data_IF_375892801494
#
_entry.id   IF_375892801494
#
_cell.length_a   1.000
_cell.length_b   1.000
_cell.length_c   1.000
_cell.angle_alpha   90.00
_cell.angle_beta   90.00
_cell.angle_gamma   90.00
#
_symmetry.space_group_name_H-M   'P 1'
#
loop_
_entity.id
_entity.type
_entity.pdbx_description
1 polymer ?
#
# COMPACT_ATOMS: atom_id res chain seq x y z
N UNK A 1 -0.93 -31.80 -29.87
CA UNK A 1 -0.04 -33.02 -28.92
C UNK A 1 0.80 -32.43 -27.69
N UNK A 2 -0.79 -32.96 -26.58
CA UNK A 2 -0.56 -33.37 -25.51
C UNK A 2 0.49 -33.68 -24.49
N UNK A 3 1.30 -32.70 -23.97
CA UNK A 3 2.39 -33.28 -23.12
C UNK A 3 2.08 -33.01 -21.48
N UNK A 4 2.30 -33.57 -20.56
CA UNK A 4 1.52 -33.26 -19.60
C UNK A 4 2.72 -32.81 -18.27
N UNK A 5 2.63 -31.86 -17.66
CA UNK A 5 3.34 -31.66 -16.27
C UNK A 5 2.82 -32.26 -14.98
N UNK A 6 3.64 -33.11 -14.32
CA UNK A 6 3.23 -33.80 -13.36
C UNK A 6 3.31 -32.80 -12.63
N UNK A 7 1.87 -32.65 -11.75
CA UNK A 7 2.08 -32.88 -10.33
C UNK A 7 2.37 -33.86 -9.42
N UNK A 8 2.84 -33.82 -8.83
CA UNK A 8 3.68 -34.99 -8.04
C UNK A 8 2.72 -34.82 -6.90
N UNK A 9 1.40 -35.15 -6.26
CA UNK A 9 0.41 -35.62 -5.43
C UNK A 9 1.41 -36.83 -4.35
N UNK A 10 2.15 -36.72 -3.71
CA UNK A 10 2.49 -37.82 -2.63
C UNK A 10 3.36 -37.96 -1.21
N UNK A 11 3.22 -38.00 -0.65
CA UNK A 11 3.77 -38.08 0.97
C UNK A 11 3.72 -36.41 1.90
N UNK A 12 2.69 -36.91 3.02
CA UNK A 12 3.05 -37.68 4.15
C UNK A 12 1.61 -37.61 5.19
N UNK A 13 0.68 -38.59 4.96
CA UNK A 13 -0.47 -38.87 5.57
C UNK A 13 0.69 -40.21 6.36
N UNK A 14 1.06 -39.79 7.53
CA UNK A 14 1.55 -40.64 8.32
C UNK A 14 2.19 -40.14 9.75
N UNK A 15 1.32 -39.45 10.32
CA UNK A 15 1.33 -39.19 12.25
C UNK A 15 0.06 -39.63 12.80
N UNK A 16 -0.97 -40.06 12.62
CA UNK A 16 -1.89 -39.98 13.00
C UNK A 16 -1.57 -41.09 14.18
N UNK A 17 -1.08 -41.13 15.50
CA UNK A 17 -1.07 -42.14 16.36
C UNK A 17 -0.24 -41.46 17.05
N UNK A 18 -0.92 -40.65 18.35
CA UNK A 18 -0.19 -39.99 19.08
C UNK A 18 -1.55 -38.77 20.09
N UNK A 19 -2.68 -39.49 20.74
CA UNK A 19 -3.48 -38.82 21.38
C UNK A 19 -2.38 -38.59 22.88
N UNK A 20 -1.73 -37.70 22.95
CA UNK A 20 -1.40 -36.84 24.38
C UNK A 20 -1.90 -35.45 24.10
N UNK A 21 -2.62 -35.13 25.21
CA UNK A 21 -3.17 -33.99 25.25
C UNK A 21 -1.58 -33.25 25.15
N UNK A 22 -1.04 -32.65 23.70
CA UNK A 22 0.14 -31.87 23.26
C UNK A 22 -0.50 -30.89 23.47
N UNK A 23 0.33 -29.68 24.10
CA UNK A 23 -0.29 -28.38 24.66
C UNK A 23 -0.33 -27.79 22.77
N UNK A 24 -0.72 -26.85 22.30
CA UNK A 24 -0.98 -26.43 21.34
C UNK A 24 0.20 -25.38 20.88
N UNK A 25 0.91 -25.20 22.25
CA UNK A 25 2.26 -24.56 22.12
C UNK A 25 3.49 -25.58 21.69
N UNK A 26 3.09 -26.89 21.41
CA UNK A 26 4.02 -27.52 20.70
C UNK A 26 4.38 -27.85 19.06
N UNK A 27 2.99 -26.89 18.71
CA UNK A 27 3.05 -27.73 17.22
C UNK A 27 2.30 -26.32 16.56
N UNK A 28 2.81 -25.07 16.75
CA UNK A 28 2.25 -23.74 16.57
C UNK A 28 2.71 -23.32 15.25
N UNK A 29 3.54 -24.03 14.48
CA UNK A 29 3.48 -24.00 13.37
C UNK A 29 2.50 -24.76 11.99
N UNK A 30 2.22 -25.72 12.92
CA UNK A 30 0.77 -26.67 12.58
C UNK A 30 -0.24 -26.09 12.40
N UNK A 31 -0.56 -25.46 13.57
CA UNK A 31 -2.06 -24.34 13.62
C UNK A 31 -2.07 -23.15 13.05
N UNK A 32 -0.51 -22.74 12.76
CA UNK A 32 -0.50 -21.55 12.11
C UNK A 32 -1.07 -21.43 10.68
N UNK A 33 -0.08 -22.97 9.95
CA UNK A 33 -0.27 -23.13 9.11
C UNK A 33 -1.97 -23.16 8.64
N UNK A 34 -2.87 -23.97 9.47
CA UNK A 34 -3.98 -24.64 9.30
C UNK A 34 -4.68 -23.40 9.04
N UNK A 35 -4.75 -22.10 9.81
CA UNK A 35 -5.36 -21.47 10.60
C UNK A 35 -5.14 -20.44 9.17
N UNK A 36 -3.60 -19.74 8.62
CA UNK A 36 -3.88 -19.30 7.33
C UNK A 36 -4.31 -19.74 6.19
N UNK A 37 -4.53 -21.83 5.79
CA UNK A 37 -5.02 -22.21 4.92
C UNK A 37 -6.69 -21.87 4.93
N UNK A 38 -7.03 -21.42 6.20
CA UNK A 38 -8.44 -21.83 6.37
C UNK A 38 -9.16 -20.40 6.18
N UNK A 39 -8.03 -19.28 6.10
CA UNK A 39 -8.36 -17.72 5.85
C UNK A 39 -8.53 -17.35 7.24
N UNK A 40 -8.21 -17.67 8.84
CA UNK A 40 -8.19 -17.61 9.50
C UNK A 40 -7.31 -16.42 10.34
N UNK A 41 -6.92 -15.15 9.52
CA UNK A 41 -6.04 -14.38 9.55
C UNK A 41 -5.45 -14.14 11.37
N UNK A 42 -6.62 -13.31 11.55
CA UNK A 42 -6.70 -13.09 12.88
C UNK A 42 -5.92 -14.05 14.51
N UNK A 43 -6.73 -15.23 14.20
CA UNK A 43 -6.10 -16.27 14.84
C UNK A 43 -4.29 -16.51 14.40
N UNK A 44 -4.64 -16.54 13.45
CA UNK A 44 -3.03 -16.92 12.76
C UNK A 44 -1.72 -15.71 13.44
N UNK A 45 -2.39 -14.68 13.61
CA UNK A 45 -1.70 -13.53 13.75
C UNK A 45 -1.57 -13.23 15.47
N UNK A 46 -2.71 -13.89 16.23
CA UNK A 46 -3.00 -13.65 17.51
C UNK A 46 -1.62 -14.77 18.00
N UNK A 47 -1.62 -16.03 17.73
CA UNK A 47 -0.81 -17.08 18.17
C UNK A 47 0.79 -16.84 17.47
N UNK A 48 1.33 -16.34 16.44
CA UNK A 48 2.57 -15.55 15.71
C UNK A 48 2.92 -14.43 16.81
N UNK A 49 2.34 -13.32 17.43
CA UNK A 49 2.50 -12.47 18.20
C UNK A 49 2.88 -12.94 19.61
N UNK A 50 2.50 -14.35 19.79
CA UNK A 50 2.57 -15.11 21.48
C UNK A 50 4.15 -15.78 21.29
N UNK A 51 4.64 -15.16 22.58
CA UNK A 51 5.87 -15.32 22.54
C UNK A 51 6.50 -17.16 22.75
N UNK A 52 5.41 -17.59 22.90
CA UNK A 52 5.46 -19.08 23.12
C UNK A 52 5.44 -19.79 21.62
N UNK A 53 4.58 -19.07 20.85
CA UNK A 53 4.22 -19.68 19.63
C UNK A 53 6.32 -19.31 18.85
N UNK A 54 6.53 -18.16 18.79
CA UNK A 54 7.71 -17.59 18.35
C UNK A 54 9.00 -18.31 18.55
N UNK A 55 9.09 -18.95 19.99
CA UNK A 55 10.13 -19.54 20.76
C UNK A 55 10.34 -21.23 19.83
N UNK A 56 9.39 -21.69 19.03
CA UNK A 56 9.00 -22.81 17.72
C UNK A 56 9.28 -22.10 17.06
N UNK A 57 9.79 -21.60 16.26
CA UNK A 57 10.69 -21.06 15.48
C UNK A 57 12.17 -20.50 15.05
N UNK A 58 12.74 -21.41 14.02
CA UNK A 58 14.34 -20.40 13.93
C UNK A 58 14.52 -19.53 13.08
N UNK A 59 15.25 -18.68 13.69
CA UNK A 59 15.92 -17.38 13.00
C UNK A 59 14.50 -16.58 12.53
N UNK A 60 13.73 -15.91 13.42
CA UNK A 60 13.07 -15.29 13.03
C UNK A 60 11.48 -15.12 12.06
N UNK A 61 11.67 -17.14 11.49
CA UNK A 61 10.67 -17.56 10.53
C UNK A 61 9.32 -17.50 10.88
N UNK A 62 9.15 -16.90 12.16
CA UNK A 62 7.61 -16.70 12.17
C UNK A 62 7.10 -15.51 11.68
N UNK A 63 8.08 -14.34 11.21
CA UNK A 63 7.75 -13.03 10.60
C UNK A 63 7.30 -13.47 9.56
N UNK A 64 7.77 -14.47 8.83
CA UNK A 64 7.38 -14.84 7.37
C UNK A 64 5.91 -15.25 7.36
N UNK A 65 5.39 -15.78 7.98
CA UNK A 65 4.41 -16.59 8.80
C UNK A 65 3.04 -14.94 9.02
N UNK A 66 4.07 -14.43 9.84
CA UNK A 66 3.14 -13.02 10.47
C UNK A 66 2.70 -12.11 9.30
N UNK A 67 3.63 -11.66 8.20
CA UNK A 67 3.36 -10.39 7.06
C UNK A 67 2.94 -11.32 5.95
N UNK A 68 2.63 -12.95 6.02
CA UNK A 68 1.80 -13.42 5.13
C UNK A 68 0.29 -13.52 5.58
N UNK A 69 -0.01 -13.46 7.08
CA UNK A 69 -1.03 -13.52 7.70
C UNK A 69 -1.91 -12.30 7.82
N UNK A 70 -0.83 -11.24 7.67
CA UNK A 70 -1.50 -9.63 7.50
C UNK A 70 -2.00 -9.36 5.96
N UNK A 71 -0.78 -10.09 5.37
CA UNK A 71 -1.32 -10.07 3.70
C UNK A 71 -2.79 -10.45 3.10
N UNK A 72 -2.90 -11.62 3.89
CA UNK A 72 -4.00 -12.46 4.13
C UNK A 72 -5.49 -11.35 4.40
N UNK A 73 -5.00 -10.69 5.63
CA UNK A 73 -5.59 -9.85 6.72
C UNK A 73 -6.31 -8.83 5.61
N UNK A 74 -5.59 -8.01 4.92
CA UNK A 74 -5.68 -7.44 3.96
C UNK A 74 -6.74 -7.43 2.67
N UNK A 75 -6.79 -8.92 2.51
CA UNK A 75 -7.59 -9.69 1.38
C UNK A 75 -6.89 -10.00 0.88
N UNK A 76 -5.68 -10.47 0.47
CA UNK A 76 -4.45 -10.57 -0.74
C UNK A 76 -3.99 -12.03 -0.24
N UNK A 77 -3.59 -12.76 -1.18
CA UNK A 77 -2.82 -14.28 -1.51
C UNK A 77 -1.77 -13.72 -2.39
N UNK A 78 -0.94 -14.11 -2.40
CA UNK A 78 0.64 -14.09 -3.57
C UNK A 78 -0.16 -14.66 -4.78
N UNK A 79 -1.00 -15.83 -4.59
CA UNK A 79 -1.81 -16.16 -5.84
C UNK A 79 -2.96 -15.50 -6.60
N UNK A 80 -3.35 -14.13 -5.78
CA UNK A 80 -4.59 -13.32 -6.45
C UNK A 80 -4.14 -12.19 -6.50
N UNK A 81 -2.82 -11.92 -6.23
CA UNK A 81 -1.94 -10.82 -6.84
C UNK A 81 -1.30 -11.27 -7.80
N UNK A 82 -0.78 -12.43 -8.19
CA UNK A 82 -0.62 -12.66 -9.43
C UNK A 82 -1.05 -12.85 -10.52
N UNK A 83 -2.19 -13.53 -10.19
CA UNK A 83 -3.71 -13.52 -10.78
C UNK A 83 -3.80 -12.18 -11.82
N UNK A 84 -3.91 -11.49 -11.25
CA UNK A 84 -4.41 -9.58 -11.59
C UNK A 84 -3.33 -9.17 -11.85
N UNK A 85 -1.90 -9.75 -11.69
CA UNK A 85 -1.12 -9.11 -12.93
C UNK A 85 -0.55 -10.10 -14.23
N UNK A 86 -1.35 -11.47 -13.73
CA UNK A 86 -0.80 -12.17 -15.52
C UNK A 86 -2.50 -12.24 -16.05
N UNK A 87 -3.73 -11.77 -15.79
CA UNK A 87 -4.93 -12.20 -16.35
C UNK A 87 -4.93 -10.70 -17.31
N UNK A 88 -3.88 -10.22 -17.39
CA UNK A 88 -3.68 -8.86 -17.78
C UNK A 88 -3.53 -9.22 -19.12
N UNK A 89 -4.33 -9.50 -20.09
CA UNK A 89 -4.01 -10.07 -22.17
C UNK A 89 -3.88 -8.83 -22.59
N UNK A 90 -2.86 -8.13 -22.68
CA UNK A 90 -2.03 -7.40 -24.36
C UNK A 90 -2.77 -6.30 -24.38
N UNK A 91 -3.42 -5.50 -23.96
CA UNK A 91 -4.52 -4.56 -24.73
C UNK A 91 -3.96 -3.21 -23.71
N UNK A 92 -4.30 -2.11 -24.14
CA UNK A 92 -3.35 -0.87 -23.58
C UNK A 92 -4.62 -0.80 -22.24
N UNK A 93 -4.88 -1.45 -21.45
CA UNK A 93 -5.93 -1.40 -19.86
C UNK A 93 -5.03 -1.94 -18.76
N UNK A 94 -4.00 -2.77 -19.25
CA UNK A 94 -3.54 -3.59 -18.01
C UNK A 94 -3.50 -3.52 -16.60
N UNK A 95 -3.02 -2.14 -16.73
CA UNK A 95 -2.59 -0.99 -15.28
C UNK A 95 -4.00 -1.32 -14.74
N UNK A 96 -5.32 0.12 -15.31
CA UNK A 96 -6.35 -0.56 -14.98
C UNK A 96 -7.13 -1.44 -14.33
N UNK A 97 -6.77 -2.47 -15.28
CA UNK A 97 -7.57 -4.04 -14.95
C UNK A 97 -6.89 -4.24 -13.58
N UNK A 98 -5.19 -4.28 -13.56
CA UNK A 98 -4.81 -4.72 -12.50
C UNK A 98 -5.64 -3.76 -11.32
N UNK A 99 -5.38 -2.46 -11.27
CA UNK A 99 -5.63 -1.69 -10.18
C UNK A 99 -7.09 -1.97 -9.75
N UNK A 100 -8.06 -1.95 -10.50
CA UNK A 100 -9.49 -2.82 -10.36
C UNK A 100 -9.63 -4.27 -9.94
N UNK A 101 -8.87 -4.94 -10.26
CA UNK A 101 -9.08 -6.49 -9.59
C UNK A 101 -8.46 -6.12 -8.01
N UNK A 102 -7.49 -5.82 -7.98
CA UNK A 102 -6.59 -4.96 -6.67
C UNK A 102 -7.14 -4.58 -5.81
N UNK A 103 -8.25 -3.26 -6.32
CA UNK A 103 -9.44 -2.52 -5.35
C UNK A 103 -10.60 -3.49 -4.69
N UNK A 104 -11.15 -4.58 -5.88
CA UNK A 104 -11.99 -5.18 -5.31
C UNK A 104 -12.07 -6.63 -4.35
N UNK A 105 -10.39 -6.55 -4.25
CA UNK A 105 -10.03 -7.83 -3.18
C UNK A 105 -9.96 -6.71 -1.80
N UNK A 106 -10.28 -5.82 -1.52
CA UNK A 106 -9.61 -4.64 -0.55
C UNK A 106 -11.05 -5.36 1.08
N UNK A 107 -10.29 -5.54 2.05
CA UNK A 107 -11.29 -5.79 3.10
C UNK A 107 -11.71 -4.44 3.63
N UNK A 108 -11.63 -4.16 5.32
CA UNK A 108 -11.54 -3.25 5.43
C UNK A 108 -10.06 -2.94 6.39
N UNK A 109 -9.54 -1.94 6.25
CA UNK A 109 -8.27 -1.52 6.77
C UNK A 109 -7.31 -1.98 5.95
N UNK A 110 -7.41 -2.51 4.89
CA UNK A 110 -6.57 -3.19 3.92
C UNK A 110 -5.11 -2.39 3.51
N UNK A 111 -5.23 -0.85 3.64
CA UNK A 111 -3.34 -0.42 3.70
C UNK A 111 -2.68 -0.71 5.00
N UNK A 112 -3.79 -0.22 5.93
CA UNK A 112 -3.05 -0.76 7.41
C UNK A 112 -2.32 -2.32 7.11
N UNK A 113 -2.82 -3.29 7.09
CA UNK A 113 -2.21 -4.52 6.88
C UNK A 113 -1.35 -4.67 6.41
N UNK A 114 -1.62 -4.18 4.77
CA UNK A 114 -0.25 -3.98 3.85
C UNK A 114 0.83 -3.61 4.40
N UNK A 115 0.90 -2.47 5.33
CA UNK A 115 1.89 -1.75 5.88
C UNK A 115 2.44 -2.56 6.73
N UNK A 116 1.82 -3.39 8.00
CA UNK A 116 2.02 -4.79 8.68
C UNK A 116 2.78 -5.77 8.19
N UNK A 117 2.28 -6.09 7.04
CA UNK A 117 2.81 -6.79 6.04
C UNK A 117 4.66 -6.83 5.85
N UNK A 118 4.40 -5.33 5.31
CA UNK A 118 5.69 -4.82 4.59
C UNK A 118 6.64 -4.38 5.68
N UNK A 119 6.36 -4.39 7.14
CA UNK A 119 7.27 -3.67 7.99
C UNK A 119 7.84 -4.93 8.93
N UNK A 120 6.87 -5.81 9.01
CA UNK A 120 7.23 -7.73 9.49
C UNK A 120 8.36 -7.84 8.35
N UNK A 121 7.79 -7.68 6.92
CA UNK A 121 8.73 -8.55 5.64
C UNK A 121 9.97 -8.32 6.09
N UNK A 122 10.30 -6.34 6.32
CA UNK A 122 11.94 -5.61 6.88
C UNK A 122 12.66 -6.04 7.77
N UNK A 123 11.65 -6.46 8.75
CA UNK A 123 11.97 -7.02 9.46
C UNK A 123 12.91 -8.30 9.90
N UNK A 124 12.39 -9.54 9.08
CA UNK A 124 12.87 -10.55 9.03
C UNK A 124 14.15 -10.27 8.16
N UNK A 125 14.39 -9.12 7.10
CA UNK A 125 15.21 -8.89 6.25
C UNK A 125 16.24 -8.50 7.06
N UNK A 126 16.09 -7.60 8.22
CA UNK A 126 17.44 -6.47 8.85
C UNK A 126 17.69 -5.72 7.59
N UNK A 127 17.04 -5.46 6.39
CA UNK A 127 17.81 -4.57 5.28
C UNK A 127 16.42 -4.62 4.12
N UNK A 128 16.39 -3.25 3.33
CA UNK A 128 16.14 -3.65 2.09
C UNK A 128 16.26 -4.57 1.07
N UNK A 129 15.62 -4.80 0.09
CA UNK A 129 15.70 -5.93 -0.44
C UNK A 129 16.69 -5.63 -1.64
N UNK A 130 17.31 -4.66 -1.93
CA UNK A 130 18.31 -4.47 -2.85
C UNK A 130 19.69 -4.19 -2.30
N UNK A 131 19.56 -4.09 -1.02
CA UNK A 131 21.18 -3.91 0.36
C UNK A 131 21.67 -5.53 -0.03
N UNK A 132 20.94 -6.45 -0.10
CA UNK A 132 20.91 -7.83 0.18
C UNK A 132 21.64 -8.32 -0.78
N UNK A 133 22.94 -8.62 -1.07
CA UNK A 133 24.01 -9.30 -1.92
C UNK A 133 23.44 -10.74 -1.49
N UNK A 134 24.05 -11.87 -2.63
CA UNK A 134 23.47 -13.43 -3.02
C UNK A 134 22.72 -13.82 -1.85
N UNK A 135 21.50 -13.08 -2.19
CA UNK A 135 20.23 -13.36 -1.36
C UNK A 135 19.27 -15.11 -1.51
N UNK A 136 19.32 -15.84 -0.60
CA UNK A 136 18.82 -16.90 -0.08
C UNK A 136 17.93 -17.16 -0.99
N UNK A 137 16.91 -18.55 -1.69
CA UNK A 137 15.67 -18.92 -1.86
C UNK A 137 14.55 -18.07 -1.24
N UNK A 138 14.58 -18.06 0.35
CA UNK A 138 13.95 -17.37 1.40
C UNK A 138 13.73 -16.11 0.86
N UNK A 139 14.89 -15.46 1.25
CA UNK A 139 15.16 -14.27 0.75
C UNK A 139 14.24 -13.22 -0.81
N UNK A 140 14.54 -14.11 -1.52
CA UNK A 140 14.09 -13.95 -2.97
C UNK A 140 12.33 -14.23 -2.92
N UNK A 141 11.83 -15.04 -2.44
CA UNK A 141 10.56 -15.06 -2.19
C UNK A 141 9.99 -13.84 -1.27
N UNK A 142 10.51 -13.68 -0.70
CA UNK A 142 10.08 -12.23 0.99
C UNK A 142 10.31 -10.81 -0.37
N UNK A 143 11.23 -10.74 -1.20
CA UNK A 143 11.61 -9.29 -1.90
C UNK A 143 10.82 -9.91 -3.16
N UNK A 144 10.32 -10.80 -3.51
CA UNK A 144 9.12 -10.82 -4.57
C UNK A 144 8.14 -10.51 -4.11
N UNK A 145 7.32 -10.83 -2.79
CA UNK A 145 6.22 -10.72 -2.04
C UNK A 145 6.50 -8.57 -2.02
N UNK A 146 7.38 -8.35 -1.33
CA UNK A 146 7.26 -7.03 -0.96
C UNK A 146 7.23 -6.07 -2.25
N UNK A 147 7.88 -6.50 -3.51
CA UNK A 147 7.63 -6.04 -4.62
C UNK A 147 6.44 -5.67 -4.75
N UNK A 148 5.90 -7.11 -5.03
CA UNK A 148 3.69 -7.49 -5.23
C UNK A 148 3.48 -6.57 -4.16
N UNK A 149 3.34 -6.00 -3.01
CA UNK A 149 2.74 -5.67 -1.71
C UNK A 149 2.89 -3.89 -2.56
N UNK A 150 4.36 -3.37 -2.63
CA UNK A 150 4.34 -2.02 -3.38
C UNK A 150 3.78 -1.78 -4.69
N UNK A 151 3.69 -2.77 -5.32
CA UNK A 151 2.45 -2.52 -6.40
C UNK A 151 0.76 -2.61 -6.00
N UNK A 152 0.71 -3.31 -5.00
CA UNK A 152 -0.60 -3.39 -4.54
C UNK A 152 -0.81 -2.23 -4.10
N UNK A 153 -0.18 -1.87 -3.18
CA UNK A 153 -0.35 -0.72 -2.52
C UNK A 153 -0.39 0.72 -3.46
N UNK A 154 0.20 0.95 -4.40
CA UNK A 154 0.47 1.98 -5.59
C UNK A 154 -0.83 2.19 -6.25
N UNK A 155 -1.69 0.48 -6.47
CA UNK A 155 -2.65 0.63 -7.02
C UNK A 155 -4.10 1.29 -6.53
N UNK A 156 -3.63 0.77 -5.12
CA UNK A 156 -5.10 1.03 -4.02
C UNK A 156 -4.95 2.86 -3.98
N UNK A 157 -3.50 3.58 -3.39
CA UNK A 157 -3.40 4.35 -3.48
C UNK A 157 -4.03 5.60 -5.15
N UNK A 158 -3.81 5.00 -6.01
CA UNK A 158 -4.49 5.33 -7.30
C UNK A 158 -6.06 5.43 -7.63
N UNK A 159 -6.38 4.27 -6.79
CA UNK A 159 -7.67 4.05 -6.92
C UNK A 159 -8.29 5.29 -6.06
N UNK A 160 -7.50 5.19 -4.90
CA UNK A 160 -8.24 6.44 -3.65
C UNK A 160 -7.94 7.98 -4.31
N UNK A 161 -7.18 8.31 -5.38
CA UNK A 161 -6.96 9.11 -5.61
C UNK A 161 -7.60 9.54 -6.52
N UNK A 162 -7.79 8.54 -7.18
CA UNK A 162 -9.04 8.78 -8.99
C UNK A 162 -10.53 8.91 -8.29
N UNK A 163 -11.19 8.72 -6.51
CA UNK A 163 -11.92 8.94 -5.76
C UNK A 163 -13.21 7.22 -6.62
N UNK A 164 -12.22 6.08 -6.74
CA UNK A 164 -12.69 4.75 -6.83
C UNK A 164 -13.10 4.65 -8.73
N UNK A 165 -12.41 5.88 -9.26
CA UNK A 165 -12.92 5.38 -11.47
C UNK A 165 -11.65 5.80 -11.56
N UNK A 166 -10.77 5.09 -11.60
CA UNK A 166 -9.37 4.99 -12.23
C UNK A 166 -9.93 4.96 -14.08
N UNK A 167 -11.23 4.32 -14.51
CA UNK A 167 -11.17 4.05 -15.92
C UNK A 167 -11.66 5.89 -16.22
N UNK A 168 -12.81 6.50 -15.42
CA UNK A 168 -12.90 8.13 -16.24
C UNK A 168 -11.14 8.97 -15.88
N UNK A 169 -10.29 8.66 -14.87
CA UNK A 169 -9.47 8.87 -14.46
C UNK A 169 -8.01 9.33 -15.94
N UNK A 170 -8.17 7.64 -16.23
CA UNK A 170 -7.49 7.03 -17.59
C UNK A 170 -8.36 8.13 -18.76
N UNK A 171 -9.58 7.72 -18.84
CA UNK A 171 -10.21 8.43 -20.50
C UNK A 171 -10.59 9.56 -20.49
N UNK A 172 -10.90 10.34 -19.17
CA UNK A 172 -11.34 11.54 -19.27
C UNK A 172 -10.28 12.76 -18.30
N UNK A 173 -9.18 12.38 -18.14
CA UNK A 173 -8.72 13.12 -16.73
C UNK A 173 -9.56 13.51 -15.64
N UNK A 174 -9.93 12.59 -15.65
CA UNK A 174 -10.99 13.10 -13.89
C UNK A 174 -10.68 14.28 -12.98
N UNK A 175 -12.18 14.60 -12.89
CA UNK A 175 -12.08 15.65 -11.89
C UNK A 175 -11.60 15.28 -10.58
N UNK A 176 -11.91 13.95 -10.16
CA UNK A 176 -11.80 13.54 -9.11
C UNK A 176 -9.61 13.63 -8.60
N UNK A 177 -9.16 12.87 -9.95
CA UNK A 177 -7.57 12.91 -9.79
C UNK A 177 -7.19 14.58 -9.41
N UNK A 178 -7.75 15.37 -10.52
CA UNK A 178 -6.81 16.73 -10.26
C UNK A 178 -7.58 17.25 -8.70
N UNK A 179 -8.65 16.63 -8.13
CA UNK A 179 -8.89 17.16 -7.13
C UNK A 179 -8.01 16.98 -5.91
N UNK A 180 -8.03 15.56 -5.93
CA UNK A 180 -6.30 15.25 -5.37
C UNK A 180 -5.24 15.07 -5.81
N UNK A 181 -4.44 15.65 -6.17
CA UNK A 181 -3.04 16.23 -7.24
C UNK A 181 -3.57 17.82 -6.22
N UNK A 182 -4.43 18.67 -6.46
CA UNK A 182 -4.96 19.79 -5.99
C UNK A 182 -4.18 20.00 -4.23
N UNK A 183 -5.09 19.25 -3.40
CA UNK A 183 -5.06 18.61 -2.06
C UNK A 183 -3.58 18.68 -1.43
N UNK A 184 -2.58 17.18 -2.86
CA UNK A 184 -1.74 16.78 -2.33
C UNK A 184 -0.43 18.14 -2.51
N UNK A 185 -0.70 19.06 -3.64
CA UNK A 185 -0.13 20.56 -3.71
C UNK A 185 -0.54 21.22 -2.24
N UNK A 186 -1.84 21.33 -2.09
CA UNK A 186 -2.09 22.64 -1.11
C UNK A 186 -1.12 21.57 0.12
N UNK A 187 -1.20 20.65 0.81
CA UNK A 187 -0.31 20.43 1.49
C UNK A 187 1.31 20.37 1.27
N UNK A 188 1.77 19.96 0.53
CA UNK A 188 3.13 20.16 0.41
C UNK A 188 3.60 21.86 0.47
N UNK A 189 2.50 22.42 -0.26
CA UNK A 189 2.93 24.01 -0.11
C UNK A 189 2.66 24.29 1.36
N UNK A 190 1.53 24.42 2.12
CA UNK A 190 1.60 24.65 3.25
C UNK A 190 2.93 23.70 4.23
N UNK A 191 3.16 22.89 4.18
CA UNK A 191 4.44 22.46 4.69
C UNK A 191 5.63 23.29 4.33
N UNK A 192 5.86 23.98 3.89
CA UNK A 192 6.64 25.34 3.31
C UNK A 192 6.17 26.33 4.02
N UNK A 193 4.73 27.18 4.05
CA UNK A 193 4.17 28.06 4.39
C UNK A 193 3.09 27.70 4.79
N UNK A 194 2.83 27.60 6.62
CA UNK A 194 1.47 27.61 7.19
C UNK A 194 0.57 28.43 6.46
N UNK A 195 0.82 29.96 6.26
CA UNK A 195 0.33 30.74 5.86
C UNK A 195 -0.31 30.77 4.82
N UNK A 196 -0.55 29.91 3.58
CA UNK A 196 -1.18 29.86 2.52
C UNK A 196 -2.57 30.09 2.42
N UNK A 197 -2.64 31.32 1.91
CA UNK A 197 -3.93 31.95 1.69
C UNK A 197 -5.31 31.13 0.67
N UNK A 198 -6.79 30.78 1.47
CA UNK A 198 -7.22 30.28 0.60
C UNK A 198 -8.43 31.37 0.00
N UNK A 199 -9.08 30.99 -0.99
CA UNK A 199 -8.67 29.54 -1.77
C UNK A 199 -7.24 29.15 -2.25
N UNK A 200 -6.68 28.04 -2.77
CA UNK A 200 -5.66 27.84 -3.31
C UNK A 200 -5.57 27.16 -4.63
N UNK A 201 -5.14 28.07 -5.36
CA UNK A 201 -5.31 27.00 -7.11
C UNK A 201 -4.07 27.20 -7.72
N UNK A 202 -3.05 28.06 -6.56
CA UNK A 202 -1.49 28.11 -7.15
C UNK A 202 -0.88 26.40 -8.09
N UNK A 203 -1.29 25.23 -7.59
CA UNK A 203 -0.83 23.87 -8.36
C UNK A 203 -2.12 23.28 -8.95
N UNK A 204 -2.72 23.79 -8.99
CA UNK A 204 -4.64 23.23 -9.24
C UNK A 204 -5.14 23.94 -11.25
N UNK A 205 -5.43 22.65 -11.88
CA UNK A 205 -5.66 22.94 -12.29
C UNK A 205 -7.51 23.51 -12.57
N UNK A 206 -7.07 24.95 -13.37
CA UNK A 206 -8.21 25.69 -13.14
C UNK A 206 -10.00 24.76 -13.67
N UNK A 207 -11.01 25.09 -13.11
CA UNK A 207 -11.09 25.63 -12.10
C UNK A 207 -11.24 25.33 -10.45
N UNK A 208 -10.12 24.18 -10.30
CA UNK A 208 -10.33 23.42 -9.08
C UNK A 208 -9.14 24.31 -8.09
N UNK A 209 -9.83 24.46 -6.87
CA UNK A 209 -9.15 24.75 -5.84
C UNK A 209 -9.44 24.65 -4.54
N UNK A 210 -8.42 24.71 -3.53
CA UNK A 210 -8.99 24.02 -1.81
C UNK A 210 -9.42 25.21 -1.61
N UNK A 211 -10.81 25.04 -0.79
CA UNK A 211 -11.51 26.19 -0.67
C UNK A 211 -11.97 27.01 0.78
N UNK A 212 -11.60 25.97 1.72
CA UNK A 212 -11.54 25.44 3.05
C UNK A 212 -10.32 24.69 4.32
N UNK A 213 -10.00 24.92 4.93
CA UNK A 213 -9.07 24.04 5.68
C UNK A 213 -9.80 24.37 7.46
N UNK A 214 -10.36 23.48 7.79
CA UNK A 214 -10.61 23.20 9.51
C UNK A 214 -10.06 22.49 10.40
N UNK A 215 -9.64 22.43 11.28
CA UNK A 215 -9.55 21.58 12.01
C UNK A 215 -10.56 20.89 12.57
N UNK A 216 -10.29 19.11 12.71
CA UNK A 216 -11.72 18.64 13.29
C UNK A 216 -10.81 17.56 13.61
N UNK A 217 -10.97 17.15 15.47
CA UNK A 217 -10.52 16.12 16.20
C UNK A 217 -11.54 14.73 16.35
N UNK A 218 -10.80 13.43 15.42
CA UNK A 218 -11.40 12.18 16.20
C UNK A 218 -10.90 12.11 17.52
N UNK A 219 -11.90 10.89 18.06
CA UNK A 219 -11.76 10.45 19.44
C UNK A 219 -12.40 9.35 19.80
N UNK A 220 -12.20 7.88 20.42
CA UNK A 220 -13.21 7.13 20.76
C UNK A 220 -12.91 6.61 22.13
N UNK A 221 -12.28 7.33 22.82
CA UNK A 221 -11.46 7.13 24.25
C UNK A 221 -10.32 6.57 24.07
N UNK A 222 -9.78 5.87 23.21
CA UNK A 222 -8.60 4.87 23.08
C UNK A 222 -7.68 5.89 22.77
N UNK A 223 -7.85 6.47 21.35
CA UNK A 223 -7.27 7.15 20.10
C UNK A 223 -8.26 8.92 20.09
N UNK A 224 -7.26 9.63 20.13
CA UNK A 224 -7.39 11.00 19.64
C UNK A 224 -6.46 11.63 18.66
N UNK A 225 -7.06 12.00 17.64
CA UNK A 225 -6.05 12.63 16.40
C UNK A 225 -6.51 13.83 15.74
N UNK A 226 -5.92 14.96 15.84
CA UNK A 226 -6.50 15.96 15.01
C UNK A 226 -6.01 16.43 13.47
N UNK A 227 -7.03 16.64 12.70
CA UNK A 227 -6.83 16.87 11.24
C UNK A 227 -6.88 18.14 10.85
N UNK A 228 -6.64 18.92 9.78
CA UNK A 228 -7.00 19.64 8.87
C UNK A 228 -8.16 19.01 7.66
N UNK A 229 -9.39 19.58 7.73
CA UNK A 229 -10.27 18.88 7.00
C UNK A 229 -10.41 19.78 5.75
N UNK A 230 -9.82 19.55 4.43
CA UNK A 230 -9.62 19.89 3.40
C UNK A 230 -10.91 20.22 2.63
N UNK A 231 -11.84 20.54 2.08
CA UNK A 231 -12.52 20.81 0.81
C UNK A 231 -12.23 21.36 -0.33
N UNK A 232 -12.06 20.68 -1.62
CA UNK A 232 -11.34 21.26 -2.56
C UNK A 232 -12.65 21.22 -3.95
N UNK A 233 -13.27 22.04 -4.39
CA UNK A 233 -13.89 22.50 -5.66
C UNK A 233 -13.62 22.49 -7.04
N UNK A 234 -14.32 23.00 -7.74
CA UNK A 234 -14.34 22.93 -9.11
C UNK A 234 -14.53 21.76 -9.88
N UNK A 235 -14.36 20.53 -9.11
CA UNK A 235 -14.67 19.25 -9.87
C UNK A 235 -16.34 19.08 -10.18
N UNK A 236 -16.95 17.87 -10.72
CA UNK A 236 -18.20 17.96 -11.18
C UNK A 236 -18.51 17.63 -9.73
N UNK A 237 -17.78 17.16 -8.41
CA UNK A 237 -18.47 16.94 -7.17
C UNK A 237 -17.44 17.22 -6.21
N UNK A 238 -17.70 18.09 -5.16
CA UNK A 238 -16.93 18.71 -4.12
C UNK A 238 -16.25 17.43 -3.56
N UNK A 239 -14.39 17.10 -3.33
CA UNK A 239 -14.19 16.29 -2.63
C UNK A 239 -13.59 16.88 -1.33
N UNK A 240 -13.24 15.74 -0.31
CA UNK A 240 -12.89 16.38 0.92
C UNK A 240 -11.39 15.10 1.28
N UNK A 241 -10.69 15.94 2.36
CA UNK A 241 -9.37 14.96 2.84
C UNK A 241 -8.96 15.33 3.79
N UNK A 242 -8.45 14.98 4.39
CA UNK A 242 -7.92 14.84 5.89
C UNK A 242 -6.77 15.56 5.36
N UNK A 243 -5.86 16.39 6.51
CA UNK A 243 -4.25 16.38 6.27
C UNK A 243 -3.91 16.53 7.56
N UNK A 244 -2.85 15.38 7.73
CA UNK A 244 -2.44 15.40 9.35
C UNK A 244 -1.26 16.49 9.47
N UNK A 245 -0.37 16.69 10.19
CA UNK A 245 0.53 17.32 10.05
C UNK A 245 1.96 16.31 11.28
N UNK A 246 2.56 16.06 10.73
CA UNK A 246 3.77 15.59 11.60
C UNK A 246 5.00 15.80 11.57
N UNK A 247 5.63 16.25 13.46
CA UNK A 247 7.11 17.20 13.35
C UNK A 247 7.73 15.84 12.70
N UNK A 248 8.95 15.61 12.14
CA UNK A 248 9.70 15.28 11.77
C UNK A 248 10.86 15.51 13.45
N UNK A 249 11.38 14.70 13.97
CA UNK A 249 11.65 14.92 14.70
C UNK A 249 13.36 15.26 15.15
N UNK A 250 13.96 14.88 14.18
CA UNK A 250 15.21 15.24 13.71
C UNK A 250 15.68 16.06 12.92
N UNK A 251 14.39 17.14 12.17
CA UNK A 251 14.52 18.48 11.64
C UNK A 251 13.72 19.07 11.59
N UNK A 252 12.82 19.34 12.91
CA UNK A 252 12.14 19.70 13.27
C UNK A 252 11.06 20.64 12.13
N UNK A 253 11.45 19.81 10.85
CA UNK A 253 10.21 20.24 9.84
C UNK A 253 8.62 19.82 10.35
N UNK A 254 7.43 20.69 10.02
CA UNK A 254 6.32 19.65 9.73
C UNK A 254 5.87 19.60 8.61
N UNK A 255 5.90 18.49 8.86
CA UNK A 255 5.41 17.41 7.14
C UNK A 255 4.03 17.49 7.15
N UNK A 256 2.89 18.29 6.52
CA UNK A 256 1.47 17.94 6.11
C UNK A 256 1.66 16.99 5.24
N UNK A 257 1.03 16.06 5.66
CA UNK A 257 0.25 14.86 4.20
C UNK A 257 -1.26 14.67 4.34
N UNK A 258 -1.72 14.31 3.05
CA UNK A 258 -3.13 13.64 2.83
C UNK A 258 -2.97 12.37 3.62
N UNK A 259 -4.35 12.41 4.21
CA UNK A 259 -4.41 10.80 4.75
C UNK A 259 -5.36 9.98 4.35
N UNK A 260 -4.44 8.84 4.16
CA UNK A 260 -5.80 7.88 3.19
C UNK A 260 -7.33 7.92 4.54
N UNK A 261 -8.40 7.47 3.81
CA UNK A 261 -9.50 7.80 4.40
C UNK A 261 -10.38 6.30 3.97
N UNK A 262 -11.19 5.95 5.01
CA UNK A 262 -12.39 4.58 3.97
C UNK A 262 -14.09 5.41 4.24
N UNK A 263 -14.64 5.72 3.77
CA UNK A 263 -15.80 5.61 3.88
C UNK A 263 -15.99 7.11 4.49
N UNK A 264 -17.16 7.59 5.17
CA UNK A 264 -17.51 8.89 6.10
C UNK A 264 -17.79 8.31 7.78
N UNK A 265 -17.57 8.74 8.98
CA UNK A 265 -17.65 9.05 9.62
C UNK A 265 -17.88 9.99 10.81
N UNK A 266 -18.52 9.95 11.81
CA UNK A 266 -18.47 11.04 12.81
C UNK A 266 -17.13 11.05 13.52
N UNK A 267 -16.73 12.11 14.37
CA UNK A 267 -15.61 12.46 15.12
C UNK A 267 -15.68 11.32 16.07
N UNK A 268 -16.33 10.59 16.55
CA UNK A 268 -16.39 9.13 17.67
C UNK A 268 -16.27 7.72 16.47
N UNK A 269 -15.93 8.17 15.19
CA UNK A 269 -15.26 6.85 14.55
C UNK A 269 -16.89 6.00 14.03
N UNK A 270 -18.22 6.43 14.67
CA UNK A 270 -19.28 5.71 14.22
C UNK A 270 -19.42 6.16 12.72
N UNK A 271 -19.71 4.99 11.47
CA UNK A 271 -19.79 4.88 10.11
C UNK A 271 -21.18 5.55 9.85
N UNK A 272 -20.98 6.59 9.51
CA UNK A 272 -22.11 7.53 8.07
C UNK A 272 -22.34 7.44 7.11
N UNK A 273 -23.31 7.51 6.34
CA UNK A 273 -23.75 7.45 4.71
C UNK A 273 -23.85 8.47 3.65
N UNK A 274 -23.55 9.73 4.46
CA UNK A 274 -23.42 10.67 3.51
C UNK A 274 -22.48 12.06 3.98
N UNK A 275 -21.56 12.71 3.65
CA UNK A 275 -20.96 14.00 3.69
C UNK A 275 -21.95 14.85 4.21
N UNK A 276 -21.76 15.74 5.33
CA UNK A 276 -22.19 17.03 5.74
C UNK A 276 -21.78 18.21 6.45
N UNK A 277 -20.10 17.64 6.15
CA UNK A 277 -19.52 18.72 7.00
C UNK A 277 -19.24 19.00 8.30
N UNK A 278 -20.42 18.87 8.67
CA UNK A 278 -21.09 19.19 10.45
C UNK A 278 -21.38 18.25 11.16
N UNK A 279 -21.27 17.00 10.79
CA UNK A 279 -21.63 15.47 11.41
C UNK A 279 -20.58 13.89 10.89
N UNK A 280 -20.59 14.31 9.48
CA UNK A 280 -19.85 13.41 9.12
C UNK A 280 -18.86 13.77 8.23
N UNK A 281 -17.86 12.77 8.51
CA UNK A 281 -16.39 13.76 7.43
C UNK A 281 -15.72 12.29 6.84
N UNK A 282 -14.98 12.23 5.64
CA UNK A 282 -14.25 11.33 5.80
C UNK A 282 -13.68 10.47 7.01
N UNK A 283 -13.57 9.48 6.97
CA UNK A 283 -12.68 8.77 8.21
C UNK A 283 -11.57 8.44 7.97
N UNK A 284 -10.88 8.43 9.06
CA UNK A 284 -9.67 7.76 9.17
C UNK A 284 -9.21 6.59 9.71
N UNK A 285 -8.09 6.37 9.49
CA UNK A 285 -7.81 4.80 10.42
C UNK A 285 -7.81 4.92 11.88
N UNK A 286 -8.19 3.76 12.45
CA UNK A 286 -8.49 3.77 14.09
C UNK A 286 -6.93 3.00 14.71
N UNK A 287 -5.96 3.51 13.45
CA UNK A 287 -4.50 2.69 14.15
C UNK A 287 -3.94 3.90 14.87
N UNK A 288 -2.90 3.50 15.52
CA UNK A 288 -2.06 4.76 16.12
C UNK A 288 -1.69 5.77 14.95
N UNK A 289 -0.35 5.25 14.18
CA UNK A 289 -0.34 5.86 12.94
C UNK A 289 -1.06 6.14 11.83
N UNK A 290 -1.31 7.45 11.02
CA UNK A 290 -1.91 7.47 10.39
C UNK A 290 -1.16 7.22 8.59
N UNK A 291 -1.57 6.64 7.99
CA UNK A 291 -1.15 6.29 6.76
C UNK A 291 -1.65 7.72 5.71
N UNK A 292 -0.58 8.19 5.20
CA UNK A 292 -0.24 9.86 4.87
C UNK A 292 0.05 8.97 2.90
N UNK A 293 -0.60 9.64 2.12
CA UNK A 293 -0.58 9.54 0.92
C UNK A 293 0.80 9.54 0.15
N UNK A 294 1.51 10.77 0.95
CA UNK A 294 2.55 11.07 0.17
C UNK A 294 3.64 10.04 0.48
N UNK A 295 4.26 9.37 1.44
CA UNK A 295 4.73 8.56 2.09
C UNK A 295 4.86 7.06 1.28
N UNK A 296 3.42 6.36 1.35
CA UNK A 296 2.95 5.79 1.07
C UNK A 296 3.13 5.32 -0.82
N UNK A 297 2.61 6.33 -1.90
CA UNK A 297 3.07 6.50 -3.08
C UNK A 297 4.32 6.06 -3.35
N UNK A 298 5.18 7.28 -2.52
CA UNK A 298 6.61 7.24 -3.08
C UNK A 298 7.01 5.97 -2.61
N UNK A 299 7.13 5.67 -1.30
CA UNK A 299 8.02 4.39 -0.94
C UNK A 299 7.34 3.45 -2.24
N UNK A 300 5.67 2.83 -2.17
CA UNK A 300 5.57 1.49 -2.59
C UNK A 300 6.08 1.65 -4.11
N UNK A 301 6.21 2.72 -4.83
CA UNK A 301 6.62 3.19 -6.29
C UNK A 301 8.11 3.03 -6.30
N UNK A 302 9.06 3.60 -5.57
CA UNK A 302 10.51 3.69 -5.58
C UNK A 302 10.19 2.20 -4.79
N UNK A 303 10.21 1.50 -3.89
CA UNK A 303 10.85 0.39 -3.11
C UNK A 303 10.30 -0.96 -4.38
N UNK A 304 9.03 -0.44 -4.66
CA UNK A 304 8.35 -1.67 -6.18
C UNK A 304 8.93 -2.02 -7.24
N UNK A 305 9.41 -0.74 -7.34
CA UNK A 305 10.61 -0.83 -8.80
C UNK A 305 11.94 -1.53 -8.59
N UNK A 306 12.46 -0.51 -7.59
CA UNK A 306 13.39 -1.25 -6.84
C UNK A 306 13.84 -2.31 -6.55
N UNK A 307 13.03 -3.04 -5.94
CA UNK A 307 12.60 -4.58 -5.43
C UNK A 307 12.68 -5.08 -6.83
N UNK A 308 11.61 -5.16 -7.93
CA UNK A 308 11.50 -5.68 -9.21
C UNK A 308 13.14 -5.42 -10.14
N UNK A 309 13.29 -4.61 -9.89
CA UNK A 309 15.00 -4.45 -10.34
C UNK A 309 16.01 -5.27 -10.34
N UNK A 310 16.16 -4.90 -8.56
CA UNK A 310 17.05 -6.15 -8.05
C UNK A 310 17.14 -7.38 -8.07
N UNK A 311 15.33 -8.09 -7.83
CA UNK A 311 15.29 -9.41 -8.65
C UNK A 311 15.93 -9.80 -9.80
N UNK A 312 15.86 -9.02 -11.05
CA UNK A 312 15.82 -9.36 -12.57
C UNK A 312 17.84 -8.64 -13.00
N UNK A 313 18.28 -8.24 -12.43
CA UNK A 313 19.21 -7.30 -12.92
C UNK A 313 20.44 -8.15 -13.28
N UNK A 314 20.37 -9.30 -12.41
CA UNK A 314 21.53 -10.37 -12.37
C UNK A 314 21.63 -11.65 -13.48
N UNK A 315 20.56 -11.58 -14.20
CA UNK A 315 20.23 -12.40 -15.22
C UNK A 315 20.93 -11.96 -16.66
N UNK A 316 21.95 -12.52 -17.01
CA UNK A 316 22.71 -11.80 -17.80
C UNK A 316 21.73 -12.39 -19.82
N UNK A 317 21.34 -13.67 -19.37
CA UNK A 317 19.99 -13.71 -20.86
C UNK A 317 18.47 -14.14 -21.01
N UNK A 318 18.02 -13.37 -20.00
CA UNK A 318 16.59 -13.86 -20.23
C UNK A 318 14.84 -12.96 -19.63
N UNK A 319 15.16 -11.98 -18.89
CA UNK A 319 14.44 -10.81 -18.09
C UNK A 319 14.18 -9.14 -18.56
N UNK A 320 15.62 -9.32 -19.76
CA UNK A 320 15.00 -7.79 -20.61
C UNK A 320 13.96 -7.35 -20.92
N UNK A 321 12.85 -8.17 -20.88
CA UNK A 321 12.10 -7.83 -20.82
C UNK A 321 10.65 -6.69 -19.96
N UNK A 322 11.28 -7.63 -18.62
CA UNK A 322 10.60 -6.88 -17.22
C UNK A 322 11.57 -5.71 -17.08
N UNK A 323 12.70 -5.75 -16.99
CA UNK A 323 13.50 -4.88 -16.49
C UNK A 323 13.50 -3.06 -17.66
N UNK A 324 13.20 -3.84 -18.98
CA UNK A 324 12.57 -2.95 -19.65
C UNK A 324 11.31 -2.46 -20.20
N UNK A 325 10.52 -3.65 -19.63
CA UNK A 325 9.20 -2.55 -19.01
C UNK A 325 9.21 -1.50 -17.64
N UNK A 326 9.70 -1.92 -16.84
CA UNK A 326 9.95 -0.98 -15.94
C UNK A 326 10.85 0.04 -16.22
N UNK A 327 11.82 0.15 -16.91
CA UNK A 327 12.42 1.49 -17.26
C UNK A 327 11.14 2.50 -18.20
N UNK A 328 10.61 1.64 -19.38
CA UNK A 328 9.39 2.61 -19.89
C UNK A 328 8.29 3.16 -18.65
N UNK A 329 8.28 2.28 -17.79
CA UNK A 329 7.35 2.90 -16.88
C UNK A 329 7.82 3.94 -16.07
N UNK A 330 9.12 3.91 -15.81
CA UNK A 330 9.88 5.12 -14.99
C UNK A 330 10.37 6.31 -15.88
N UNK A 331 10.62 6.12 -16.95
CA UNK A 331 10.38 6.99 -18.17
C UNK A 331 9.53 7.64 -18.60
N UNK A 332 8.21 7.31 -18.41
CA UNK A 332 6.64 7.67 -18.48
C UNK A 332 6.35 8.79 -17.03
N UNK A 333 6.77 8.39 -15.82
CA UNK A 333 6.43 9.17 -14.46
C UNK A 333 7.64 10.21 -14.81
N UNK A 334 9.07 9.85 -14.80
CA UNK A 334 10.03 11.04 -14.90
C UNK A 334 10.47 11.00 -16.06
N UNK A 335 10.38 11.73 -17.12
CA UNK A 335 11.15 11.84 -18.66
C UNK A 335 12.72 11.85 -18.26
N UNK A 336 13.33 11.50 -19.08
CA UNK A 336 14.85 11.23 -18.73
C UNK A 336 15.40 10.28 -17.55
N UNK A 337 14.39 9.56 -17.20
CA UNK A 337 14.50 7.88 -15.98
C UNK A 337 15.12 8.04 -14.76
N UNK A 338 15.53 6.99 -14.04
CA UNK A 338 15.73 7.73 -12.53
C UNK A 338 17.64 7.69 -12.90
N UNK A 339 18.24 7.93 -11.69
CA UNK A 339 19.71 8.57 -11.65
C UNK A 339 20.17 7.07 -11.02
N UNK A 340 20.49 5.64 -11.99
CA UNK A 340 21.25 5.08 -10.98
C UNK A 340 22.17 5.24 -10.62
N UNK A 341 22.82 6.48 -10.54
CA UNK A 341 24.17 6.60 -9.60
C UNK A 341 24.32 7.19 -8.15
N UNK A 342 23.04 7.59 -8.01
CA UNK A 342 22.70 8.15 -6.85
C UNK A 342 21.79 7.42 -5.54
N UNK A 343 21.88 7.35 -4.50
CA UNK A 343 21.47 6.72 -3.45
C UNK A 343 20.13 7.54 -3.15
N UNK A 344 19.79 8.25 -4.08
CA UNK A 344 18.16 9.24 -4.14
C UNK A 344 17.45 8.19 -4.60
N UNK A 345 15.93 8.40 -4.42
CA UNK A 345 14.93 7.95 -4.77
C UNK A 345 14.78 8.45 -6.19
N UNK A 346 14.17 7.41 -6.59
CA UNK A 346 13.89 7.72 -8.37
C UNK A 346 12.55 9.21 -8.34
N UNK A 347 11.83 8.90 -7.76
CA UNK A 347 10.57 9.63 -7.86
C UNK A 347 10.38 10.57 -6.84
N UNK A 348 9.97 11.83 -6.92
CA UNK A 348 9.45 12.98 -6.24
C UNK A 348 7.98 12.88 -6.13
N UNK A 349 7.29 13.20 -5.12
CA UNK A 349 5.69 13.72 -5.20
C UNK A 349 5.14 14.60 -6.24
N UNK A 350 6.60 15.68 -6.69
CA UNK A 350 6.07 16.27 -7.97
C UNK A 350 6.13 15.50 -8.94
N UNK A 351 7.33 14.78 -9.50
CA UNK A 351 7.27 13.82 -10.66
C UNK A 351 5.77 13.27 -10.97
N UNK A 352 5.76 12.14 -9.37
CA UNK A 352 4.18 11.39 -9.52
C UNK A 352 2.96 12.56 -9.48
N UNK A 353 3.03 13.64 -9.23
CA UNK A 353 1.56 14.48 -9.44
C UNK A 353 1.65 15.34 -10.46
N UNK A 354 2.68 15.62 -11.39
CA UNK A 354 2.92 16.05 -12.93
C UNK A 354 2.25 14.49 -13.34
N UNK A 355 2.70 13.34 -13.46
CA UNK A 355 2.21 12.01 -14.27
C UNK A 355 1.10 12.19 -14.24
N UNK A 356 0.14 12.31 -12.63
CA UNK A 356 -1.35 12.01 -12.71
C UNK A 356 -2.03 12.99 -13.23
N UNK A 357 -1.35 14.46 -13.55
CA UNK A 357 -2.24 15.38 -13.91
C UNK A 357 -1.85 15.28 -15.54
N UNK A 358 -1.21 14.41 -16.01
CA UNK A 358 -0.75 14.76 -17.56
C UNK A 358 -1.94 13.96 -18.42
N UNK A 359 -2.43 12.60 -18.30
CA UNK A 359 -3.49 11.74 -18.40
C UNK A 359 -4.96 12.97 -18.50
#
# INVERSE_FOLDING_TARGET
MRYPLLFSIASSVALLSGCGEQSIDDNCRYYVQQDLDNKNYDDAITKLESTTCQDNYSDDDYLIDLASAYLGRAGYSLPSILAAVLDNKSTDDSFLNFSTDIADLKTTNTLANLQLSHDTSLQYLNAQCNDIADKTPTEVGICLTQAVIGLTKTALAIDFLSGGDIKDWKDNASGAMKQSTCAIGYSTAYTADNSISLPYSASCQSPIQVESSEEVTFSNGTISKTYQHLKVTGGTEDKYYLQSSSTDSATNNVASNIVFTENFCQTDFTVCSVINETTCYVCPSQEEDDLVVNSFVLDSLNDGLSNIDSLFAHKEDGNSDITEATGKFKEEIKPGGCDTTSDQPCFTMQDITDYLNKK
#
